data_IF_883063791838
#
_entry.id   IF_883063791838
#
_cell.length_a   1.000
_cell.length_b   1.000
_cell.length_c   1.000
_cell.angle_alpha   90.00
_cell.angle_beta   90.00
_cell.angle_gamma   90.00
#
_symmetry.space_group_name_H-M   'P 1'
#
loop_
_entity.id
_entity.type
_entity.pdbx_description
1 polymer ?
#
# COMPACT_ATOMS: atom_id res chain seq x y z
N UNK A 1 -16.53 -4.52 26.05
CA UNK A 1 -15.57 -5.61 25.24
C UNK A 1 -14.66 -5.92 25.72
N UNK A 2 -14.86 -7.52 26.16
CA UNK A 2 -13.79 -8.45 26.81
C UNK A 2 -12.88 -8.83 25.49
N UNK A 3 -11.87 -8.04 26.60
CA UNK A 3 -10.17 -8.29 25.62
C UNK A 3 -10.23 -9.73 24.69
N UNK A 4 -9.81 -9.49 23.93
CA UNK A 4 -9.52 -10.79 22.97
C UNK A 4 -8.12 -11.45 23.93
N UNK A 5 -8.03 -12.48 23.93
CA UNK A 5 -6.89 -13.23 24.48
C UNK A 5 -6.55 -14.08 23.58
N UNK A 6 -6.01 -13.89 23.05
CA UNK A 6 -4.93 -15.17 22.07
C UNK A 6 -3.47 -14.07 22.14
N UNK A 7 -2.72 -15.32 21.33
CA UNK A 7 -1.27 -15.09 21.07
C UNK A 7 -0.70 -14.19 20.13
N UNK A 8 -0.06 -12.55 20.31
CA UNK A 8 0.42 -11.68 18.93
C UNK A 8 1.51 -12.16 19.18
N UNK A 9 2.20 -13.11 19.64
CA UNK A 9 3.74 -13.28 18.96
C UNK A 9 3.75 -14.84 18.98
N UNK A 10 4.25 -15.78 18.53
CA UNK A 10 5.09 -17.43 18.52
C UNK A 10 5.80 -17.03 19.57
N UNK A 11 5.94 -18.36 20.61
CA UNK A 11 6.76 -18.66 21.83
C UNK A 11 8.13 -18.51 21.15
N UNK A 12 8.81 -17.81 21.96
CA UNK A 12 10.13 -17.76 21.55
C UNK A 12 10.89 -19.20 21.28
N UNK A 13 11.20 -19.48 19.93
CA UNK A 13 11.72 -20.83 19.99
C UNK A 13 10.79 -21.95 19.32
N UNK A 14 9.26 -21.22 19.13
CA UNK A 14 8.92 -22.13 18.31
C UNK A 14 8.98 -22.07 17.08
N UNK A 15 8.79 -23.25 16.21
CA UNK A 15 9.13 -23.68 14.62
C UNK A 15 8.13 -22.31 13.51
N UNK A 16 9.17 -21.96 12.88
CA UNK A 16 7.88 -21.27 12.14
C UNK A 16 8.39 -22.33 10.77
N UNK A 17 6.37 -22.13 10.57
CA UNK A 17 5.99 -23.03 9.49
C UNK A 17 6.17 -22.75 7.87
N UNK A 18 7.21 -23.39 7.58
CA UNK A 18 7.97 -23.05 6.02
C UNK A 18 6.76 -23.43 5.03
N UNK A 19 6.80 -22.21 4.27
CA UNK A 19 5.86 -22.65 3.07
C UNK A 19 5.85 -23.68 2.03
N UNK A 20 5.02 -24.36 1.58
CA UNK A 20 5.48 -25.48 0.55
C UNK A 20 6.76 -25.54 -0.59
N UNK A 21 6.68 -24.11 -0.78
CA UNK A 21 7.72 -23.49 -1.96
C UNK A 21 9.10 -23.97 -1.83
N UNK A 22 9.36 -24.19 -0.12
CA UNK A 22 10.96 -24.57 0.38
C UNK A 22 10.90 -26.19 0.46
N UNK A 23 10.00 -26.87 0.65
CA UNK A 23 9.79 -28.46 0.17
C UNK A 23 10.87 -29.06 -0.27
N UNK A 24 11.32 -29.71 0.21
CA UNK A 24 12.12 -30.64 -0.39
C UNK A 24 11.48 -32.03 -0.31
N UNK A 25 11.47 -33.47 -1.02
CA UNK A 25 11.20 -33.17 -2.43
C UNK A 25 10.29 -31.78 -3.18
N UNK A 26 10.07 -31.25 -3.94
CA UNK A 26 9.57 -30.47 -4.49
C UNK A 26 7.68 -30.47 -4.51
N UNK A 27 7.07 -29.27 -4.12
CA UNK A 27 5.60 -30.08 -4.10
C UNK A 27 4.74 -29.34 -5.04
N UNK A 28 4.63 -29.35 -6.01
CA UNK A 28 4.33 -28.02 -7.33
C UNK A 28 2.96 -27.96 -6.82
N UNK A 29 1.90 -28.81 -6.84
CA UNK A 29 0.55 -28.71 -6.64
C UNK A 29 0.19 -28.02 -4.95
N UNK A 30 1.12 -28.40 -3.54
CA UNK A 30 0.50 -27.27 -2.98
C UNK A 30 1.28 -25.63 -2.93
N UNK A 31 2.50 -26.26 -3.29
CA UNK A 31 3.61 -24.59 -3.80
C UNK A 31 2.27 -23.65 -4.61
N UNK A 32 1.51 -23.77 -5.53
CA UNK A 32 1.06 -23.45 -6.21
C UNK A 32 -0.58 -22.67 -5.50
N UNK A 33 -0.95 -23.76 -4.71
CA UNK A 33 -2.02 -23.70 -3.56
C UNK A 33 -1.55 -22.75 -2.33
N UNK A 34 -0.28 -22.96 -2.22
CA UNK A 34 0.40 -21.40 -0.80
C UNK A 34 0.09 -19.96 -1.45
N UNK A 35 0.83 -20.40 -2.43
CA UNK A 35 0.97 -19.21 -3.95
C UNK A 35 -0.09 -18.03 -3.84
N UNK A 36 -1.30 -18.99 -4.79
CA UNK A 36 -2.39 -18.64 -4.51
C UNK A 36 -3.38 -18.16 -3.71
N UNK A 37 -3.48 -18.57 -2.62
CA UNK A 37 -4.26 -18.98 -1.32
C UNK A 37 -4.06 -17.88 -0.38
N UNK A 38 -2.12 -17.98 0.43
CA UNK A 38 -1.60 -17.54 0.97
C UNK A 38 -0.57 -16.16 1.23
N UNK A 39 0.10 -16.29 -0.28
CA UNK A 39 0.86 -15.42 -0.54
C UNK A 39 0.50 -13.92 -1.42
N UNK A 40 -0.81 -14.03 -2.46
CA UNK A 40 -1.15 -13.40 -2.76
C UNK A 40 -2.36 -12.82 -2.03
N UNK A 41 -3.54 -13.63 -1.40
CA UNK A 41 -3.97 -13.03 -0.94
C UNK A 41 -4.32 -12.80 0.54
N UNK A 42 -4.90 -11.40 0.38
CA UNK A 42 -5.78 -10.61 -0.33
C UNK A 42 -4.88 -9.83 -0.67
N UNK A 43 -3.54 -9.16 -0.77
CA UNK A 43 -3.23 -7.88 -0.85
C UNK A 43 -3.27 -7.64 -2.25
N UNK A 44 -2.71 -8.60 -2.77
CA UNK A 44 -2.15 -8.91 -4.69
C UNK A 44 -3.43 -9.03 -5.07
N UNK A 45 -4.22 -9.57 -5.27
CA UNK A 45 -5.56 -9.13 -5.50
C UNK A 45 -6.37 -8.34 -5.62
N UNK A 46 -6.25 -7.85 -4.26
CA UNK A 46 -6.51 -6.08 -3.87
C UNK A 46 -6.12 -5.30 -5.21
N UNK A 47 -4.56 -5.24 -4.94
CA UNK A 47 -3.77 -4.56 -5.87
C UNK A 47 -3.84 -4.97 -7.17
N UNK A 48 -4.07 -5.97 -7.52
CA UNK A 48 -4.49 -5.95 -8.63
C UNK A 48 -5.28 -5.78 -9.86
N UNK A 49 -6.56 -6.17 -8.87
CA UNK A 49 -7.83 -5.27 -9.18
C UNK A 49 -8.12 -3.84 -9.14
N UNK A 50 -7.65 -3.65 -8.11
CA UNK A 50 -7.04 -1.51 -8.52
C UNK A 50 -6.35 -1.60 -9.59
N UNK A 51 -5.68 -2.25 -10.00
CA UNK A 51 -4.88 -1.61 -11.02
C UNK A 51 -5.51 -1.73 -12.34
N UNK A 52 -6.18 -3.22 -12.28
CA UNK A 52 -7.27 -2.94 -13.91
C UNK A 52 -8.62 -2.33 -13.96
N UNK A 53 -8.65 -1.28 -12.46
CA UNK A 53 -9.61 -0.45 -12.51
C UNK A 53 -9.64 0.69 -12.80
N UNK A 54 -8.28 1.36 -12.16
CA UNK A 54 -7.59 2.38 -12.63
C UNK A 54 -7.20 2.79 -14.10
N UNK A 55 -6.44 1.44 -14.48
CA UNK A 55 -6.20 0.86 -16.12
C UNK A 55 -7.49 1.50 -16.90
N UNK A 56 -8.56 0.67 -16.78
CA UNK A 56 -9.90 0.71 -17.54
C UNK A 56 -10.51 2.23 -17.67
N UNK A 57 -10.55 2.68 -16.33
CA UNK A 57 -11.73 3.98 -16.35
C UNK A 57 -11.24 4.74 -15.96
N UNK A 58 -9.96 5.15 -15.26
CA UNK A 58 -9.01 6.55 -14.92
C UNK A 58 -7.77 6.62 -15.79
N UNK A 59 -7.50 6.15 -16.18
CA UNK A 59 -6.02 6.05 -16.90
C UNK A 59 -7.09 6.84 -18.59
N UNK A 60 -6.41 7.77 -18.61
CA UNK A 60 -6.41 8.41 -20.20
C UNK A 60 -6.05 7.69 -21.32
N UNK A 61 -6.68 7.74 -22.67
CA UNK A 61 -6.06 6.84 -23.55
C UNK A 61 -5.34 7.34 -24.07
N UNK A 62 -4.76 6.24 -24.88
CA UNK A 62 -2.44 6.26 -25.17
C UNK A 62 -2.84 7.29 -26.33
N UNK A 63 -3.54 7.31 -27.25
CA UNK A 63 -3.30 8.18 -28.35
C UNK A 63 -3.23 10.20 -27.58
N UNK A 64 -3.71 10.31 -26.15
CA UNK A 64 -3.87 11.59 -25.84
C UNK A 64 -2.45 11.57 -25.08
N UNK A 65 -1.59 10.27 -24.77
CA UNK A 65 -0.46 10.79 -24.14
C UNK A 65 0.63 10.61 -25.21
N UNK A 66 0.74 10.55 -26.37
CA UNK A 66 1.92 10.28 -27.65
C UNK A 66 2.46 11.92 -27.34
N UNK A 67 2.18 13.02 -26.74
CA UNK A 67 1.76 14.38 -26.97
C UNK A 67 2.24 14.62 -25.22
N UNK A 68 3.36 14.87 -24.46
CA UNK A 68 3.21 15.29 -23.06
C UNK A 68 2.48 16.47 -23.08
N UNK A 69 1.55 16.29 -21.99
CA UNK A 69 0.74 17.70 -21.92
C UNK A 69 0.60 17.58 -19.92
N UNK A 70 0.05 18.65 -19.33
CA UNK A 70 -0.11 18.81 -18.07
C UNK A 70 -1.55 18.39 -17.90
N UNK A 71 -2.45 18.42 -18.72
CA UNK A 71 -3.79 17.92 -18.60
C UNK A 71 -3.90 16.53 -17.92
N UNK A 72 -3.01 15.63 -18.62
CA UNK A 72 -3.67 13.93 -18.43
C UNK A 72 -2.36 13.68 -17.51
N UNK A 73 -1.55 14.02 -17.68
CA UNK A 73 -0.54 14.32 -15.81
C UNK A 73 -1.21 14.50 -14.97
N UNK A 74 -1.88 15.53 -15.09
CA UNK A 74 -2.53 16.43 -13.52
C UNK A 74 -3.62 14.81 -13.45
N UNK A 75 -4.41 14.39 -14.54
CA UNK A 75 -5.18 13.85 -14.16
C UNK A 75 -5.32 12.46 -13.79
N UNK A 76 -3.89 11.69 -14.17
CA UNK A 76 -3.08 10.68 -13.45
C UNK A 76 -2.49 11.07 -11.99
N UNK A 77 -2.48 12.31 -11.59
CA UNK A 77 -1.74 12.52 -10.44
C UNK A 77 -2.98 12.85 -9.26
N UNK A 78 -4.50 13.43 -9.73
CA UNK A 78 -5.18 13.21 -9.13
C UNK A 78 -5.83 11.99 -8.85
N UNK A 79 -6.09 11.03 -9.69
CA UNK A 79 -6.47 9.53 -9.69
C UNK A 79 -4.93 8.49 -8.73
N UNK A 80 -4.08 9.28 -8.90
CA UNK A 80 -2.68 8.34 -8.16
C UNK A 80 -3.23 9.60 -5.82
N UNK A 81 -2.91 10.39 -5.95
CA UNK A 81 -4.10 10.80 -5.27
C UNK A 81 -4.53 10.59 -4.22
N UNK A 82 -6.10 10.37 -5.06
CA UNK A 82 -7.53 9.68 -4.67
C UNK A 82 -6.95 8.00 -4.13
N UNK A 83 -6.37 7.07 -4.75
CA UNK A 83 -6.72 6.10 -4.73
C UNK A 83 -5.54 5.63 -3.46
N UNK A 84 -4.06 6.68 -3.26
CA UNK A 84 -3.40 6.68 -2.07
C UNK A 84 -4.32 7.28 -0.57
N UNK A 85 -4.80 8.11 -1.17
CA UNK A 85 -5.62 8.94 0.21
C UNK A 85 -6.87 7.61 0.79
N UNK A 86 -7.70 7.22 -0.10
CA UNK A 86 -8.81 6.29 -0.23
C UNK A 86 -8.12 5.27 0.81
N UNK A 87 -6.84 4.63 0.46
CA UNK A 87 -6.20 2.99 1.10
C UNK A 87 -5.44 4.00 2.26
N UNK A 88 -4.68 4.44 2.21
CA UNK A 88 -4.03 5.11 3.52
C UNK A 88 -5.21 5.97 4.50
N UNK A 89 -5.73 6.77 4.47
CA UNK A 89 -6.61 7.59 5.25
C UNK A 89 -7.68 6.45 6.34
N UNK A 90 -8.32 5.47 5.98
CA UNK A 90 -8.99 4.45 6.39
C UNK A 90 -8.33 3.59 7.71
N UNK A 91 -7.26 2.94 7.14
CA UNK A 91 -6.03 2.16 7.67
C UNK A 91 -5.07 3.44 9.16
N UNK A 92 -4.89 4.58 8.60
CA UNK A 92 -4.05 5.49 9.67
C UNK A 92 -5.45 5.68 10.85
N UNK A 93 -6.69 5.89 10.27
CA UNK A 93 -7.70 6.42 11.09
C UNK A 93 -8.46 5.03 12.32
N UNK A 94 -7.54 3.95 11.64
CA UNK A 94 -8.35 2.98 12.57
C UNK A 94 -7.16 2.55 13.53
N UNK A 95 -6.49 2.52 12.90
CA UNK A 95 -5.13 1.85 13.58
C UNK A 95 -3.91 3.21 14.64
N UNK A 96 -4.29 4.59 14.47
CA UNK A 96 -3.71 5.07 15.05
C UNK A 96 -4.47 6.14 15.83
N UNK A 97 -5.31 6.64 15.50
CA UNK A 97 -6.62 7.48 15.59
C UNK A 97 -7.28 7.52 16.43
N UNK A 98 -8.16 5.51 16.23
CA UNK A 98 -9.43 5.14 17.31
C UNK A 98 -8.09 3.86 17.74
N UNK A 99 -6.93 3.96 17.23
CA UNK A 99 -6.36 2.77 18.33
C UNK A 99 -7.30 1.38 18.53
N UNK A 100 -7.74 1.15 17.52
CA UNK A 100 -8.84 0.18 17.46
C UNK A 100 -8.19 -1.37 17.50
N UNK A 101 -6.65 -1.89 17.50
CA UNK A 101 -6.01 -2.69 18.08
C UNK A 101 -4.71 -2.58 19.12
N UNK A 102 -5.20 -1.06 19.42
CA UNK A 102 -3.96 -0.73 21.15
C UNK A 102 -3.00 -0.84 20.75
N UNK A 103 -2.08 -1.59 21.86
CA UNK A 103 -0.64 -1.80 21.24
C UNK A 103 -0.20 -3.11 20.95
N UNK A 104 -1.37 -4.33 20.72
CA UNK A 104 -0.88 -5.41 20.91
C UNK A 104 -0.07 -6.29 19.78
N UNK A 105 -0.20 -5.26 18.54
CA UNK A 105 0.41 -5.76 17.34
C UNK A 105 1.47 -5.04 16.96
N UNK A 106 1.73 -4.19 18.21
CA UNK A 106 3.29 -2.92 18.02
C UNK A 106 3.98 -3.60 18.29
N UNK A 107 5.15 -3.66 17.52
CA UNK A 107 6.41 -3.88 17.65
C UNK A 107 7.21 -2.80 19.21
N UNK A 108 6.80 -1.74 19.09
CA UNK A 108 7.05 -0.89 19.72
C UNK A 108 5.60 0.19 20.78
N UNK A 109 5.40 -0.39 21.60
CA UNK A 109 4.32 0.26 22.51
C UNK A 109 4.09 1.41 22.52
N UNK A 110 5.35 2.21 22.48
CA UNK A 110 5.05 3.53 23.08
C UNK A 110 4.45 4.35 21.18
N UNK A 111 2.72 4.74 21.80
CA UNK A 111 2.51 6.04 20.56
C UNK A 111 3.19 7.24 20.30
N UNK A 112 2.84 7.66 19.54
CA UNK A 112 3.78 8.95 18.41
C UNK A 112 3.24 10.16 19.51
N UNK A 113 4.00 10.58 19.64
CA UNK A 113 3.64 12.26 20.14
C UNK A 113 2.55 12.98 19.33
N UNK A 114 1.61 13.13 20.06
CA UNK A 114 0.35 14.26 19.22
C UNK A 114 1.00 15.52 18.64
N UNK A 115 2.57 16.11 19.05
CA UNK A 115 3.17 17.07 19.29
C UNK A 115 4.53 17.27 19.29
N UNK A 116 5.31 17.27 17.98
CA UNK A 116 6.70 17.42 18.56
C UNK A 116 7.06 18.47 16.72
N UNK A 117 8.31 18.93 17.45
CA UNK A 117 8.88 19.96 16.77
C UNK A 117 9.54 19.44 15.47
N UNK A 118 10.00 18.28 16.18
CA UNK A 118 11.02 17.35 14.97
C UNK A 118 9.87 17.43 13.28
N UNK A 119 9.02 17.64 13.62
CA UNK A 119 7.91 17.66 12.40
C UNK A 119 7.14 19.14 11.51
N UNK A 120 7.25 19.28 10.20
CA UNK A 120 7.05 20.81 9.86
C UNK A 120 5.77 21.11 10.27
N UNK A 121 5.13 20.43 10.14
CA UNK A 121 3.60 20.74 10.79
C UNK A 121 2.93 20.38 12.30
N UNK A 122 4.43 19.87 13.06
CA UNK A 122 4.60 19.71 14.91
C UNK A 122 3.36 18.51 14.81
N UNK A 123 2.84 17.29 14.26
CA UNK A 123 2.58 16.29 13.52
C UNK A 123 2.76 15.17 12.73
N UNK A 124 2.98 14.52 13.11
CA UNK A 124 3.42 13.64 12.55
C UNK A 124 2.53 13.16 11.21
N UNK A 125 1.50 12.79 11.54
CA UNK A 125 0.30 12.08 10.53
C UNK A 125 0.63 13.52 9.47
N UNK A 126 0.33 14.82 9.88
CA UNK A 126 0.33 15.67 9.03
C UNK A 126 1.19 16.02 7.77
N UNK A 127 2.35 16.18 8.48
CA UNK A 127 3.74 15.67 7.71
C UNK A 127 3.53 14.25 6.81
N UNK A 128 3.18 13.36 7.39
CA UNK A 128 3.22 12.20 6.16
C UNK A 128 2.24 12.41 5.40
N UNK A 129 1.46 12.91 5.59
CA UNK A 129 0.06 13.03 4.50
C UNK A 129 0.45 14.18 3.68
N UNK A 130 1.13 15.35 4.11
CA UNK A 130 1.95 16.47 2.89
C UNK A 130 2.69 15.29 2.14
N UNK A 131 3.78 14.72 2.83
CA UNK A 131 4.97 14.32 1.86
C UNK A 131 4.85 13.56 1.15
N UNK A 132 3.55 12.14 1.59
CA UNK A 132 3.42 11.32 0.75
C UNK A 132 2.57 12.03 -0.65
N UNK A 133 1.60 12.92 -0.56
CA UNK A 133 1.06 13.39 -1.69
C UNK A 133 1.80 14.63 -2.64
N UNK A 134 2.58 15.34 -1.86
CA UNK A 134 3.22 16.29 -2.67
C UNK A 134 4.92 15.57 -3.27
N UNK A 135 5.08 14.76 -2.58
CA UNK A 135 6.89 13.96 -2.99
C UNK A 135 6.15 12.92 -3.53
N UNK A 136 5.69 11.99 -2.93
CA UNK A 136 5.54 10.38 -2.79
C UNK A 136 3.99 10.16 -4.50
N UNK A 137 3.18 10.78 -4.56
CA UNK A 137 2.19 10.83 -5.39
C UNK A 137 3.00 11.31 -6.85
N UNK A 138 3.78 12.64 -6.48
CA UNK A 138 4.11 13.53 -7.39
C UNK A 138 5.14 12.61 -8.22
N UNK A 139 6.03 12.05 -8.12
CA UNK A 139 7.14 11.27 -8.08
C UNK A 139 6.87 9.69 -8.69
N UNK A 140 5.56 8.85 -8.53
CA UNK A 140 5.03 7.53 -8.86
C UNK A 140 4.16 8.25 -10.20
N UNK A 141 3.74 9.50 -10.34
CA UNK A 141 3.38 10.59 -11.25
C UNK A 141 3.65 10.25 -12.78
N UNK A 142 5.38 10.95 -12.07
CA UNK A 142 6.16 11.77 -13.29
C UNK A 142 6.93 9.83 -13.73
N UNK A 143 7.13 8.77 -13.31
CA UNK A 143 7.18 8.08 -13.71
C UNK A 143 6.38 7.05 -14.24
N UNK A 144 5.16 7.13 -13.54
CA UNK A 144 3.85 6.24 -14.92
C UNK A 144 3.41 7.25 -16.02
N UNK A 145 3.90 8.59 -15.89
CA UNK A 145 3.88 9.76 -16.91
C UNK A 145 4.73 9.45 -18.08
N UNK A 146 5.87 9.23 -17.80
CA UNK A 146 6.93 9.08 -18.75
C UNK A 146 6.91 7.04 -19.41
N UNK A 147 6.21 6.11 -18.41
CA UNK A 147 5.61 4.80 -19.16
C UNK A 147 5.32 5.52 -19.94
N UNK A 148 3.68 6.11 -19.53
CA UNK A 148 2.65 5.96 -20.54
C UNK A 148 3.37 6.67 -22.31
N UNK A 149 4.05 8.11 -22.19
CA UNK A 149 4.57 8.47 -23.02
C UNK A 149 5.36 7.83 -23.24
N UNK A 150 6.56 6.82 -23.02
CA UNK A 150 7.33 6.00 -24.11
C UNK A 150 6.81 5.13 -24.76
N UNK A 151 5.32 4.47 -24.30
CA UNK A 151 4.77 3.24 -24.60
C UNK A 151 3.84 3.77 -25.68
N UNK A 152 3.63 5.04 -25.46
CA UNK A 152 2.41 5.44 -26.97
C UNK A 152 3.22 5.53 -28.32
N UNK A 153 4.79 6.30 -27.94
CA UNK A 153 5.68 7.15 -28.93
C UNK A 153 6.69 5.52 -29.64
N UNK A 154 6.69 4.53 -28.97
CA UNK A 154 6.94 3.14 -29.55
C UNK A 154 8.58 2.79 -29.03
#
# INVERSE_FOLDING_TARGET
MKKPTRPAAPEVGAPVPVPALYAWPPRPLSTLKWLLGEYLFPWAYLFAALAIVSWYFFTPGLAVMEVVSWEWIALIWLRNAALLTLFAVPLHWWLYTRQGQSDQTKLNKKWQPKHSPRFLFNSQLKDNLFWSLVSGVTIWTLYESMTYWLYANG
#
